data_IF_365866029655
#
_entry.id   IF_365866029655
#
_cell.length_a   1.000
_cell.length_b   1.000
_cell.length_c   1.000
_cell.angle_alpha   90.00
_cell.angle_beta   90.00
_cell.angle_gamma   90.00
#
_symmetry.space_group_name_H-M   'P 1'
#
loop_
_entity.id
_entity.type
_entity.pdbx_description
1 polymer ?
#
# COMPACT_ATOMS: atom_id res chain seq x y z
N UNK A 1 9.84 18.54 47.79
CA UNK A 1 10.78 18.99 47.60
C UNK A 1 11.88 18.56 46.66
N UNK A 2 12.34 18.89 45.59
CA UNK A 2 12.43 19.72 44.51
C UNK A 2 12.06 18.66 43.09
N UNK A 3 11.99 19.14 41.77
CA UNK A 3 13.22 19.44 40.74
C UNK A 3 13.80 20.19 40.95
N UNK A 4 15.05 19.84 39.82
CA UNK A 4 14.45 20.79 38.68
C UNK A 4 14.96 20.65 37.07
N UNK A 5 14.14 20.92 36.10
CA UNK A 5 14.29 20.55 34.46
C UNK A 5 15.78 21.45 34.08
N UNK A 6 16.17 20.64 33.19
CA UNK A 6 16.55 21.09 31.57
C UNK A 6 16.92 20.11 30.74
N UNK A 7 16.03 19.88 29.68
CA UNK A 7 15.90 21.25 28.66
C UNK A 7 17.01 21.15 27.69
N UNK A 8 16.93 19.91 26.19
CA UNK A 8 17.75 20.29 25.46
C UNK A 8 16.48 19.76 24.19
N UNK A 9 16.97 20.87 23.19
CA UNK A 9 16.05 21.32 22.18
C UNK A 9 15.98 20.25 20.82
N UNK A 10 14.65 19.88 20.71
CA UNK A 10 14.68 18.97 19.16
C UNK A 10 14.55 20.12 17.95
N UNK A 11 15.80 19.90 17.20
CA UNK A 11 15.81 20.81 15.78
C UNK A 11 14.95 19.90 14.89
N UNK A 12 13.72 20.40 14.85
CA UNK A 12 13.18 19.99 13.66
C UNK A 12 13.39 20.63 12.56
N UNK A 13 13.77 20.01 11.55
CA UNK A 13 14.13 20.12 10.48
C UNK A 13 12.94 19.55 9.27
N UNK A 14 12.45 21.08 9.36
CA UNK A 14 11.30 20.78 7.79
C UNK A 14 11.47 20.59 6.72
N UNK A 15 11.32 19.17 6.04
CA UNK A 15 11.53 19.32 5.05
C UNK A 15 10.12 18.99 4.92
N UNK A 16 9.15 20.04 3.90
CA UNK A 16 8.04 19.82 3.34
C UNK A 16 7.76 18.87 2.05
N UNK A 17 7.18 17.72 2.69
CA UNK A 17 6.87 17.45 1.03
C UNK A 17 5.22 17.32 1.24
N UNK A 18 4.99 18.02 0.00
CA UNK A 18 3.43 18.10 -0.37
C UNK A 18 2.71 17.05 -0.41
N UNK A 19 1.59 16.91 0.51
CA UNK A 19 0.58 15.90 0.26
C UNK A 19 -0.13 16.21 -0.77
N UNK A 20 0.12 15.37 -2.01
CA UNK A 20 -0.89 15.84 -2.84
C UNK A 20 -2.01 14.16 -2.42
N UNK A 21 -3.09 15.09 -1.85
CA UNK A 21 -4.33 14.23 -1.82
C UNK A 21 -4.56 13.68 -3.12
N UNK A 22 -4.89 12.28 -3.44
CA UNK A 22 -4.95 11.46 -4.70
C UNK A 22 -6.20 11.70 -4.80
N UNK A 23 -7.08 12.95 -5.39
CA UNK A 23 -8.56 12.77 -5.88
C UNK A 23 -8.43 12.07 -7.38
N UNK A 24 -8.83 10.87 -6.96
CA UNK A 24 -8.70 9.96 -8.17
C UNK A 24 -10.46 10.69 -9.30
N UNK A 25 -9.83 11.42 -10.63
CA UNK A 25 -11.13 11.38 -11.68
C UNK A 25 -10.22 10.97 -12.71
N UNK A 26 -10.15 9.97 -13.82
CA UNK A 26 -9.60 9.95 -14.83
C UNK A 26 -10.58 10.54 -15.72
N UNK A 27 -10.16 11.94 -16.23
CA UNK A 27 -10.39 11.98 -17.78
C UNK A 27 -10.06 11.78 -19.30
N UNK A 28 -11.90 11.20 -19.84
CA UNK A 28 -10.84 10.70 -21.06
C UNK A 28 -10.51 11.33 -22.60
N UNK A 29 -9.33 10.70 -22.52
CA UNK A 29 -8.55 11.55 -23.62
C UNK A 29 -9.30 11.39 -25.56
N UNK A 30 -10.43 12.03 -25.69
CA UNK A 30 -11.29 12.64 -27.35
C UNK A 30 -11.48 14.15 -27.28
N UNK A 31 -11.25 14.24 -28.07
CA UNK A 31 -11.52 15.73 -28.67
C UNK A 31 -10.70 17.01 -28.50
N UNK A 32 -9.63 16.82 -29.59
CA UNK A 32 -9.22 18.51 -30.51
C UNK A 32 -9.33 18.22 -31.84
N UNK A 33 -10.46 18.20 -32.30
CA UNK A 33 -10.51 18.39 -33.95
C UNK A 33 -11.23 19.80 -33.95
N UNK A 34 -10.69 20.93 -34.76
CA UNK A 34 -11.40 21.97 -35.25
C UNK A 34 -12.06 22.88 -35.17
N UNK A 35 -11.54 24.03 -35.76
CA UNK A 35 -12.48 25.28 -35.34
C UNK A 35 -11.18 26.20 -36.79
N UNK A 36 -11.55 27.25 -37.19
CA UNK A 36 -11.13 27.96 -38.36
C UNK A 36 -10.44 29.24 -37.94
N UNK A 37 -9.51 29.17 -38.99
CA UNK A 37 -8.58 30.61 -39.76
C UNK A 37 -9.60 31.77 -40.00
N UNK A 38 -9.19 32.82 -39.54
CA UNK A 38 -9.62 34.20 -40.16
C UNK A 38 -8.28 35.07 -39.74
N UNK A 39 -8.72 35.76 -41.42
CA UNK A 39 -7.31 36.69 -41.20
C UNK A 39 -7.99 38.10 -41.29
N UNK A 40 -6.76 38.78 -40.78
CA UNK A 40 -6.97 40.18 -41.07
C UNK A 40 -5.73 40.61 -41.70
N UNK A 41 -6.06 41.61 -42.86
CA UNK A 41 -4.97 42.07 -43.53
C UNK A 41 -4.51 43.32 -43.37
N UNK A 42 -3.01 43.68 -43.32
CA UNK A 42 -2.26 44.99 -43.60
C UNK A 42 -2.17 45.95 -42.29
N UNK A 43 -1.23 46.37 -42.15
CA UNK A 43 0.04 46.77 -43.53
C UNK A 43 1.45 47.27 -42.79
N UNK A 44 2.63 47.34 -43.48
CA UNK A 44 3.86 47.56 -43.31
C UNK A 44 4.31 48.32 -42.66
N UNK A 45 5.98 48.34 -41.68
CA UNK A 45 6.62 49.00 -42.56
C UNK A 45 7.90 48.57 -41.48
N UNK A 46 9.15 48.43 -41.95
CA UNK A 46 10.35 47.79 -41.76
C UNK A 46 11.40 48.23 -40.63
N UNK A 47 11.93 47.33 -39.98
CA UNK A 47 13.02 47.35 -39.39
C UNK A 47 13.90 46.39 -38.81
N UNK A 48 15.56 45.76 -39.49
CA UNK A 48 15.72 44.93 -38.94
C UNK A 48 16.60 45.18 -37.79
N UNK A 49 16.34 45.02 -36.16
CA UNK A 49 17.49 44.49 -35.41
C UNK A 49 17.22 44.14 -34.42
N UNK A 50 17.95 42.70 -33.80
CA UNK A 50 18.25 41.91 -33.07
C UNK A 50 17.14 41.46 -31.58
N UNK A 51 16.50 40.47 -32.35
CA UNK A 51 15.65 38.77 -31.36
C UNK A 51 17.12 39.14 -29.90
N UNK A 52 16.70 39.13 -28.99
CA UNK A 52 16.86 38.56 -27.43
C UNK A 52 15.43 37.71 -27.11
N UNK A 53 15.32 36.41 -27.78
CA UNK A 53 14.34 35.27 -26.60
C UNK A 53 14.43 34.22 -27.57
N UNK A 54 15.41 33.07 -27.53
CA UNK A 54 14.40 32.06 -27.41
C UNK A 54 14.89 31.66 -26.17
N UNK A 55 13.83 31.53 -25.21
CA UNK A 55 13.78 30.78 -24.17
C UNK A 55 13.97 29.18 -24.38
N UNK A 56 14.59 28.38 -23.86
CA UNK A 56 14.43 27.46 -23.70
C UNK A 56 13.37 26.94 -23.29
N UNK A 57 12.23 26.35 -24.20
CA UNK A 57 11.12 25.72 -23.30
C UNK A 57 11.85 24.74 -22.65
N UNK A 58 12.10 24.75 -21.54
CA UNK A 58 12.43 23.71 -20.69
C UNK A 58 11.87 22.38 -20.82
N UNK A 59 12.38 21.12 -21.36
CA UNK A 59 12.31 20.15 -22.04
C UNK A 59 11.88 19.59 -20.25
N UNK A 60 10.65 19.52 -19.72
CA UNK A 60 10.41 19.16 -18.24
C UNK A 60 10.42 17.68 -18.86
N UNK A 61 11.25 16.81 -19.34
CA UNK A 61 11.71 15.82 -19.04
C UNK A 61 12.06 15.19 -17.37
N UNK A 62 11.10 14.22 -17.16
CA UNK A 62 11.57 13.62 -15.83
C UNK A 62 13.12 13.07 -15.53
N UNK A 63 14.25 13.22 -14.57
CA UNK A 63 14.73 12.22 -14.93
C UNK A 63 14.78 10.88 -15.36
N UNK A 64 15.89 9.96 -15.87
CA UNK A 64 15.26 8.45 -15.99
C UNK A 64 15.38 8.13 -14.84
N UNK A 65 15.85 8.34 -13.54
CA UNK A 65 15.94 7.56 -12.88
C UNK A 65 14.43 7.55 -12.16
N UNK A 66 14.19 8.50 -12.04
CA UNK A 66 12.16 8.90 -11.70
C UNK A 66 11.09 8.08 -12.23
N UNK A 67 11.65 8.08 -13.30
CA UNK A 67 10.68 7.38 -14.31
C UNK A 67 10.84 5.95 -14.29
N UNK A 68 12.00 5.45 -13.82
CA UNK A 68 12.35 4.00 -14.01
C UNK A 68 11.69 3.87 -12.50
N UNK A 69 11.62 4.78 -11.55
CA UNK A 69 11.06 4.21 -9.99
C UNK A 69 10.03 3.87 -10.18
N UNK A 70 9.02 5.33 -11.06
CA UNK A 70 7.62 4.98 -11.52
C UNK A 70 6.83 4.04 -11.97
N UNK A 71 7.89 3.21 -12.92
CA UNK A 71 7.45 2.24 -13.35
C UNK A 71 7.84 0.56 -12.63
N UNK A 72 8.71 0.51 -12.11
CA UNK A 72 8.62 -0.36 -10.85
C UNK A 72 7.87 0.01 -9.89
N UNK A 73 7.12 1.14 -9.29
CA UNK A 73 5.81 0.64 -8.11
C UNK A 73 4.96 0.91 -8.56
N UNK A 74 4.58 1.45 -10.16
CA UNK A 74 3.25 0.80 -10.95
C UNK A 74 3.54 -0.52 -10.98
N UNK A 75 4.33 -1.55 -11.63
CA UNK A 75 4.36 -3.14 -11.86
C UNK A 75 3.88 -3.52 -10.39
N UNK A 76 4.86 -2.97 -9.38
CA UNK A 76 4.47 -3.57 -7.77
C UNK A 76 2.89 -3.21 -7.67
N UNK A 77 2.26 -2.68 -7.99
CA UNK A 77 0.81 -2.28 -7.10
C UNK A 77 0.06 -2.81 -8.53
N UNK A 78 0.25 -3.25 -9.51
CA UNK A 78 -0.22 -3.74 -10.76
C UNK A 78 -0.40 -5.44 -10.44
N UNK A 79 0.85 -5.45 -9.71
CA UNK A 79 1.19 -7.08 -9.35
C UNK A 79 0.23 -7.61 -8.01
N UNK A 80 0.13 -6.30 -7.00
CA UNK A 80 0.16 -6.95 -5.28
C UNK A 80 -1.59 -7.86 -5.09
N UNK A 81 -2.35 -6.99 -5.95
CA UNK A 81 -3.91 -7.99 -5.82
C UNK A 81 -3.64 -9.34 -5.74
N UNK A 82 -3.14 -10.15 -7.07
CA UNK A 82 -2.50 -11.42 -6.85
C UNK A 82 -1.54 -12.10 -5.56
N UNK A 83 -0.50 -11.25 -5.92
CA UNK A 83 0.47 -11.49 -4.51
C UNK A 83 0.27 -11.89 -3.31
N UNK A 84 -0.59 -10.66 -2.43
CA UNK A 84 -1.41 -10.64 -1.63
C UNK A 84 -2.47 -11.65 -1.77
N UNK A 85 -3.43 -12.13 -2.46
CA UNK A 85 -4.50 -13.07 -2.55
C UNK A 85 -3.30 -14.97 -2.40
N UNK A 86 -2.19 -14.81 -2.79
CA UNK A 86 -1.36 -16.24 -2.80
C UNK A 86 -0.27 -16.35 -1.51
N UNK A 87 -0.13 -15.06 -1.24
CA UNK A 87 0.51 -15.02 0.67
C UNK A 87 -0.66 -14.85 1.50
N UNK A 88 -2.25 -14.60 1.09
CA UNK A 88 -2.96 -15.11 2.11
C UNK A 88 -3.64 -16.58 2.41
N UNK A 89 -3.13 -16.85 0.81
CA UNK A 89 -3.76 -18.38 0.66
C UNK A 89 -2.80 -19.12 1.73
N UNK A 90 -1.71 -18.51 1.39
CA UNK A 90 -0.84 -19.82 1.64
C UNK A 90 -0.37 -19.49 3.33
N UNK A 91 -0.82 -18.51 3.75
CA UNK A 91 -0.94 -18.08 5.40
C UNK A 91 -2.45 -18.92 6.11
N UNK A 92 -3.90 -18.74 5.14
CA UNK A 92 -4.39 -19.87 5.68
C UNK A 92 -4.14 -21.31 5.49
N UNK A 93 -3.44 -21.65 4.84
CA UNK A 93 -2.76 -23.33 4.62
C UNK A 93 -1.69 -23.55 6.15
N UNK A 94 -1.41 -22.35 6.52
CA UNK A 94 -0.36 -22.15 7.80
C UNK A 94 -1.32 -22.71 8.67
N UNK A 95 -2.12 -21.33 9.15
CA UNK A 95 -2.61 -21.40 10.40
C UNK A 95 -3.66 -22.87 10.67
N UNK A 96 -4.15 -23.18 9.46
CA UNK A 96 -5.20 -24.53 9.59
C UNK A 96 -6.48 -23.90 8.20
N UNK A 97 -6.76 -24.86 7.53
CA UNK A 97 -8.10 -24.39 6.63
C UNK A 97 -9.14 -24.01 7.64
N UNK A 98 -9.15 -24.54 9.17
CA UNK A 98 -10.44 -24.87 9.61
C UNK A 98 -10.67 -23.60 10.03
N UNK A 99 -10.09 -22.64 10.03
CA UNK A 99 -10.08 -20.73 10.48
C UNK A 99 -10.82 -20.18 8.94
N UNK A 100 -10.45 -20.41 8.16
CA UNK A 100 -11.31 -19.50 6.45
C UNK A 100 -11.83 -19.91 5.86
N UNK A 101 -12.71 -19.61 5.32
CA UNK A 101 -13.87 -20.04 4.45
C UNK A 101 -14.48 -20.78 4.81
N UNK A 102 -15.01 -21.91 4.45
CA UNK A 102 -15.72 -22.67 4.87
C UNK A 102 -15.26 -23.89 5.85
N UNK A 103 -14.00 -23.97 6.11
CA UNK A 103 -13.30 -24.81 7.09
C UNK A 103 -12.89 -26.00 6.32
N UNK A 104 -12.84 -25.88 4.91
CA UNK A 104 -12.76 -27.53 4.70
C UNK A 104 -11.21 -27.15 3.99
N UNK A 105 -10.45 -28.41 3.91
CA UNK A 105 -9.36 -28.25 3.08
C UNK A 105 -9.95 -28.10 1.31
N UNK A 106 -10.43 -28.90 0.74
CA UNK A 106 -11.64 -28.62 -0.28
C UNK A 106 -11.60 -27.30 -0.65
N UNK A 107 -12.03 -26.17 0.15
CA UNK A 107 -12.23 -25.26 -0.22
C UNK A 107 -11.57 -24.18 -0.32
N UNK A 108 -10.37 -24.03 0.52
CA UNK A 108 -8.80 -23.53 0.71
C UNK A 108 -7.82 -23.76 -0.35
N UNK A 109 -8.55 -25.33 -1.16
CA UNK A 109 -7.36 -25.86 -2.65
C UNK A 109 -8.55 -24.64 -3.72
N UNK A 110 -9.88 -24.87 -4.00
CA UNK A 110 -10.21 -24.44 -5.07
C UNK A 110 -10.80 -22.66 -4.85
N UNK A 111 -10.14 -22.27 -3.68
CA UNK A 111 -10.30 -20.49 -3.23
C UNK A 111 -9.21 -19.88 -4.62
N UNK A 112 -10.01 -19.23 -4.92
CA UNK A 112 -9.55 -17.70 -6.36
C UNK A 112 -9.79 -16.94 -5.97
N UNK A 113 -10.11 -15.93 -4.67
CA UNK A 113 -10.02 -15.03 -4.18
C UNK A 113 -9.72 -14.78 -3.00
N UNK A 114 -9.40 -13.81 -2.12
CA UNK A 114 -8.93 -13.77 -0.63
C UNK A 114 -10.32 -13.84 -0.32
N UNK A 115 -11.45 -13.44 -0.56
CA UNK A 115 -12.82 -13.27 -0.60
C UNK A 115 -13.47 -14.75 -0.07
N UNK A 116 -12.87 -15.58 -0.46
CA UNK A 116 -13.54 -17.09 -0.38
C UNK A 116 -12.71 -17.75 1.46
N UNK A 117 -11.50 -17.07 1.53
CA UNK A 117 -10.92 -16.79 2.34
C UNK A 117 -10.82 -16.44 3.39
N UNK A 118 -12.08 -15.50 3.58
CA UNK A 118 -12.73 -15.07 4.79
C UNK A 118 -11.86 -16.20 6.70
N UNK A 119 -11.62 -15.14 7.39
CA UNK A 119 -11.80 -15.59 8.40
C UNK A 119 -12.73 -15.75 9.11
N UNK A 120 -13.52 -17.49 10.08
CA UNK A 120 -14.53 -17.76 10.79
C UNK A 120 -14.35 -16.89 11.89
N UNK A 121 -14.26 -15.93 11.87
CA UNK A 121 -14.17 -15.22 13.40
C UNK A 121 -14.87 -15.52 14.54
N UNK A 122 -16.30 -16.07 14.32
CA UNK A 122 -16.69 -17.01 15.90
C UNK A 122 -16.14 -17.61 15.72
N UNK A 123 -15.72 -19.06 15.51
CA UNK A 123 -14.88 -20.04 15.56
C UNK A 123 -13.38 -19.43 16.32
N UNK A 124 -12.94 -18.55 15.68
CA UNK A 124 -11.41 -17.60 16.09
C UNK A 124 -11.45 -17.56 17.84
N UNK A 125 -12.89 -16.62 18.21
CA UNK A 125 -12.91 -16.05 19.10
C UNK A 125 -12.85 -17.42 20.19
N UNK A 126 -13.32 -18.53 20.16
CA UNK A 126 -13.60 -19.41 20.75
C UNK A 126 -12.40 -20.01 21.02
N UNK A 127 -11.56 -20.66 20.29
CA UNK A 127 -10.43 -21.36 19.89
C UNK A 127 -8.90 -20.62 20.53
N UNK A 128 -8.80 -19.62 20.23
CA UNK A 128 -8.10 -18.46 20.40
C UNK A 128 -6.90 -19.52 21.61
N UNK A 129 -7.73 -19.64 22.91
CA UNK A 129 -7.23 -20.02 24.07
C UNK A 129 -6.45 -21.22 24.02
N UNK A 130 -6.91 -22.17 22.85
CA UNK A 130 -5.88 -23.58 22.77
C UNK A 130 -4.84 -23.73 22.04
N UNK A 131 -4.85 -22.58 21.65
CA UNK A 131 -3.30 -22.30 20.60
C UNK A 131 -2.02 -22.29 20.91
N UNK A 132 -1.11 -22.65 21.03
CA UNK A 132 0.10 -21.98 21.08
C UNK A 132 0.10 -20.51 20.90
N UNK A 133 0.80 -19.92 21.53
CA UNK A 133 1.63 -18.65 21.77
C UNK A 133 1.87 -18.08 20.16
N UNK A 134 3.03 -19.07 19.14
CA UNK A 134 2.95 -18.74 17.69
C UNK A 134 1.73 -19.00 17.17
N UNK A 135 1.47 -19.91 17.07
CA UNK A 135 0.09 -19.92 16.52
C UNK A 135 -1.40 -18.66 16.70
N UNK A 136 -1.29 -18.60 18.01
CA UNK A 136 -2.24 -17.10 18.03
C UNK A 136 -1.61 -15.89 17.44
N UNK A 137 -0.52 -15.63 17.60
CA UNK A 137 -0.02 -14.54 17.54
C UNK A 137 -0.12 -13.92 15.54
N UNK A 138 0.27 -15.29 15.00
CA UNK A 138 0.11 -15.89 13.42
C UNK A 138 -1.24 -15.25 13.23
N UNK A 139 -2.19 -16.23 13.74
CA UNK A 139 -3.67 -15.94 13.22
C UNK A 139 -4.00 -14.80 13.71
N UNK A 140 -3.62 -14.05 14.53
CA UNK A 140 -4.21 -12.59 15.12
C UNK A 140 -3.40 -11.07 13.89
N UNK A 141 -2.16 -12.07 13.84
CA UNK A 141 -1.63 -11.13 12.19
C UNK A 141 -2.46 -11.22 11.15
N UNK A 142 -2.57 -12.42 11.25
CA UNK A 142 -3.52 -12.27 9.33
C UNK A 142 -5.13 -12.01 9.86
N UNK A 143 -5.27 -11.92 10.72
CA UNK A 143 -6.82 -11.43 10.82
C UNK A 143 -7.00 -10.06 10.97
N UNK A 144 -5.50 -9.33 11.18
CA UNK A 144 -5.44 -7.91 11.08
C UNK A 144 -5.28 -7.18 10.13
N UNK A 145 -5.05 -7.94 8.96
CA UNK A 145 -5.57 -7.63 7.17
C UNK A 145 -6.52 -7.30 7.16
N UNK A 146 -7.38 -8.71 7.45
CA UNK A 146 -9.12 -8.49 7.19
C UNK A 146 -10.19 -7.36 8.37
N UNK A 147 -9.23 -7.53 9.15
CA UNK A 147 -10.51 -6.70 10.37
C UNK A 147 -9.21 -6.23 11.29
N UNK A 148 -8.51 -4.55 11.24
CA UNK A 148 -7.68 -4.24 12.29
C UNK A 148 -8.28 -4.27 13.13
N UNK A 149 -9.25 -3.80 13.29
CA UNK A 149 -10.14 -3.78 14.78
C UNK A 149 -9.80 -4.95 15.48
N UNK A 150 -10.55 -6.08 15.01
CA UNK A 150 -10.97 -7.40 15.32
C UNK A 150 -9.36 -8.26 16.08
N UNK A 151 -8.44 -7.99 14.60
CA UNK A 151 -7.01 -8.57 14.68
C UNK A 151 -6.04 -8.04 15.58
N UNK A 152 -6.44 -6.40 15.52
CA UNK A 152 -5.52 -6.06 16.85
C UNK A 152 -5.75 -6.42 18.03
N UNK A 153 -7.31 -6.12 18.61
CA UNK A 153 -7.56 -6.88 19.72
C UNK A 153 -7.10 -8.11 20.24
N UNK A 154 -7.12 -9.29 19.12
CA UNK A 154 -6.43 -10.18 19.45
C UNK A 154 -4.84 -10.28 19.79
N UNK A 155 -4.44 -10.17 18.26
CA UNK A 155 -2.77 -9.39 19.56
C UNK A 155 -2.25 -8.66 20.30
N UNK A 156 -3.31 -8.07 21.02
CA UNK A 156 -2.97 -7.51 22.41
C UNK A 156 -3.32 -8.41 23.54
N UNK A 157 -3.78 -9.62 22.99
CA UNK A 157 -4.43 -10.61 24.27
C UNK A 157 -3.38 -11.56 24.16
N UNK A 158 -2.22 -11.49 22.77
CA UNK A 158 -1.19 -11.72 22.42
C UNK A 158 0.28 -11.72 23.70
N UNK A 159 -0.04 -10.70 23.91
CA UNK A 159 0.71 -9.71 24.41
C UNK A 159 1.76 -9.36 23.44
N UNK A 160 1.11 -8.51 22.42
CA UNK A 160 1.67 -7.98 21.16
C UNK A 160 2.05 -6.49 21.50
N UNK A 161 3.08 -5.68 21.66
CA UNK A 161 3.55 -4.45 21.63
C UNK A 161 3.81 -3.97 20.56
N UNK A 162 4.81 -4.91 19.83
CA UNK A 162 5.57 -4.24 18.27
C UNK A 162 5.72 -5.16 17.36
N UNK A 163 6.17 -4.79 15.94
CA UNK A 163 6.40 -5.69 14.97
C UNK A 163 7.78 -6.54 15.45
N UNK A 164 8.70 -6.13 16.23
CA UNK A 164 9.82 -7.57 16.76
C UNK A 164 9.45 -8.23 17.52
N UNK A 165 7.50 -8.50 17.51
CA UNK A 165 7.24 -10.00 18.81
C UNK A 165 7.11 -11.02 17.49
N UNK A 166 7.17 -10.25 16.64
CA UNK A 166 7.10 -11.84 15.14
C UNK A 166 8.07 -12.34 15.09
N UNK A 167 9.52 -11.58 15.43
CA UNK A 167 10.89 -12.47 15.94
C UNK A 167 10.94 -13.65 16.69
N UNK A 168 9.54 -14.51 17.51
CA UNK A 168 9.17 -15.24 17.96
C UNK A 168 8.91 -16.49 17.06
N UNK A 169 8.26 -16.06 15.78
CA UNK A 169 7.69 -17.20 14.88
C UNK A 169 8.46 -17.46 14.02
N UNK A 170 8.12 -18.69 13.16
CA UNK A 170 9.15 -19.29 12.34
C UNK A 170 9.02 -18.55 10.85
N UNK A 171 10.41 -19.19 10.12
CA UNK A 171 10.56 -18.17 8.87
C UNK A 171 9.48 -18.21 7.90
N UNK A 172 8.49 -19.38 8.17
CA UNK A 172 7.38 -19.54 7.09
C UNK A 172 6.34 -18.22 7.21
N UNK A 173 5.98 -18.40 8.55
CA UNK A 173 5.37 -17.51 9.06
C UNK A 173 5.58 -16.16 8.50
N UNK A 174 6.62 -15.63 9.22
CA UNK A 174 7.17 -14.00 8.91
C UNK A 174 7.09 -13.61 7.66
N UNK A 175 7.91 -14.98 6.27
CA UNK A 175 7.73 -14.62 5.62
C UNK A 175 6.00 -14.31 4.92
N UNK A 176 5.04 -15.47 5.10
CA UNK A 176 3.98 -14.59 4.64
C UNK A 176 3.38 -13.18 5.52
N UNK A 177 3.24 -12.86 6.41
CA UNK A 177 3.04 -11.86 6.89
C UNK A 177 3.94 -10.20 6.45
N UNK A 178 5.14 -10.43 5.84
CA UNK A 178 6.25 -9.61 5.15
C UNK A 178 5.62 -9.63 3.73
N UNK A 179 4.79 -11.09 3.22
CA UNK A 179 4.65 -10.65 1.97
C UNK A 179 3.02 -10.14 2.12
N UNK A 180 2.76 -10.23 2.73
CA UNK A 180 0.76 -9.50 3.40
C UNK A 180 0.81 -7.92 3.33
N UNK A 181 2.24 -7.52 4.13
CA UNK A 181 2.48 -6.14 4.15
C UNK A 181 3.16 -5.80 3.14
N UNK A 182 3.85 -5.97 2.12
CA UNK A 182 4.10 -5.76 0.86
C UNK A 182 3.35 -5.41 -0.03
N UNK A 183 2.69 -6.44 -0.39
CA UNK A 183 1.12 -6.39 -1.04
C UNK A 183 -0.20 -6.04 -0.91
N UNK A 184 -0.05 -5.49 0.55
CA UNK A 184 -1.47 -5.18 1.12
C UNK A 184 -2.00 -3.88 0.28
N UNK A 185 -3.43 -4.25 -0.46
CA UNK A 185 -3.76 -2.99 -1.18
C UNK A 185 -5.25 -2.80 -0.56
N UNK A 186 -5.77 -3.29 0.76
CA UNK A 186 -6.88 -2.94 1.14
C UNK A 186 -7.70 -4.08 1.08
N UNK A 187 -8.37 -4.60 2.06
CA UNK A 187 -9.46 -5.35 1.78
C UNK A 187 -10.72 -6.01 1.32
#
# INVERSE_FOLDING_TARGET
MSEPSASSSATAVRSGALALAWTGKRLPLQVLRSAPWIPIPGRSALTPDSHPSRSPLMNLSLPEDVLDQMALEQAHFDAAPQAFFEAWKRGAQIAGHEWFGDGTREGLQRATTKWDLRPNMLMLNDALGALSSGQRMFLSAMVSFYNSREGGAMLKRCGFEGLSDFGGLDLERRQVIADLTLHYNGW
#
